data_IF_514545442884
#
_entry.id   IF_514545442884
#
_cell.length_a   1.000
_cell.length_b   1.000
_cell.length_c   1.000
_cell.angle_alpha   90.00
_cell.angle_beta   90.00
_cell.angle_gamma   90.00
#
_symmetry.space_group_name_H-M   'P 1'
#
loop_
_entity.id
_entity.type
_entity.pdbx_description
1 polymer ?
#
# COMPACT_ATOMS: atom_id res chain seq x y z
N UNK A 1 -38.70 -58.58 51.51
CA UNK A 1 -39.86 -58.31 50.56
C UNK A 1 -38.42 -57.36 49.75
N UNK A 2 -38.64 -58.11 48.65
CA UNK A 2 -37.94 -57.89 47.17
C UNK A 2 -38.66 -56.36 46.85
N UNK A 3 -37.87 -56.10 45.88
CA UNK A 3 -37.60 -54.92 45.12
C UNK A 3 -36.99 -55.16 43.98
N UNK A 4 -37.67 -55.37 42.67
CA UNK A 4 -37.37 -55.85 41.48
C UNK A 4 -37.03 -54.34 40.57
N UNK A 5 -35.63 -53.88 40.27
CA UNK A 5 -35.31 -53.03 39.57
C UNK A 5 -35.16 -53.55 37.98
N UNK A 6 -35.82 -53.20 37.42
CA UNK A 6 -35.95 -53.13 35.99
C UNK A 6 -34.56 -52.00 35.78
N UNK A 7 -33.68 -52.35 34.53
CA UNK A 7 -32.86 -51.41 34.08
C UNK A 7 -33.08 -51.39 33.10
N UNK A 8 -33.69 -50.72 32.03
CA UNK A 8 -34.37 -50.21 30.78
C UNK A 8 -33.40 -49.62 30.13
N UNK A 9 -32.33 -50.35 29.40
CA UNK A 9 -30.81 -49.59 28.72
C UNK A 9 -31.49 -48.74 27.33
N UNK A 10 -31.22 -47.19 27.67
CA UNK A 10 -31.65 -46.44 26.77
C UNK A 10 -30.51 -46.61 25.76
N UNK A 11 -30.77 -47.59 24.37
CA UNK A 11 -29.38 -47.26 23.41
C UNK A 11 -29.75 -45.83 22.80
N UNK A 12 -29.07 -44.64 23.07
CA UNK A 12 -28.86 -43.27 22.66
C UNK A 12 -27.67 -43.71 21.30
N UNK A 13 -28.83 -43.70 20.55
CA UNK A 13 -28.14 -44.02 19.07
C UNK A 13 -27.59 -42.56 18.96
N UNK A 14 -26.13 -42.26 18.86
CA UNK A 14 -25.30 -41.38 18.63
C UNK A 14 -25.22 -40.90 16.99
N UNK A 15 -26.10 -40.05 16.74
CA UNK A 15 -26.27 -39.79 15.50
C UNK A 15 -25.47 -38.32 14.81
N UNK A 16 -24.09 -39.16 14.52
CA UNK A 16 -22.66 -38.72 14.01
C UNK A 16 -23.23 -38.17 12.45
N UNK A 17 -24.20 -37.25 13.03
CA UNK A 17 -24.45 -36.13 11.39
C UNK A 17 -22.93 -35.28 11.62
N UNK A 18 -22.07 -35.91 10.66
CA UNK A 18 -21.22 -34.86 9.57
C UNK A 18 -22.01 -33.40 8.92
N UNK A 19 -21.99 -32.69 10.28
CA UNK A 19 -21.93 -31.81 9.77
C UNK A 19 -21.22 -31.07 8.74
N UNK A 20 -21.38 -31.50 7.20
CA UNK A 20 -21.16 -30.86 6.00
C UNK A 20 -20.39 -29.47 6.40
N UNK A 21 -19.55 -28.90 6.72
CA UNK A 21 -18.62 -27.69 6.90
C UNK A 21 -18.98 -26.69 5.43
N UNK A 22 -19.98 -26.32 5.65
CA UNK A 22 -20.34 -25.54 4.82
C UNK A 22 -19.18 -24.63 3.78
N UNK A 23 -18.29 -24.83 3.15
CA UNK A 23 -17.33 -23.86 2.99
C UNK A 23 -18.27 -22.39 2.21
N UNK A 24 -18.44 -21.59 3.47
CA UNK A 24 -18.64 -20.45 3.34
C UNK A 24 -17.79 -19.26 2.95
N UNK A 25 -16.46 -19.70 2.45
CA UNK A 25 -15.80 -19.04 1.68
C UNK A 25 -15.97 -18.48 0.23
N UNK A 26 -15.45 -17.13 -0.32
CA UNK A 26 -15.98 -17.12 -1.82
C UNK A 26 -15.87 -18.56 -2.96
N UNK A 27 -16.66 -18.77 -4.07
CA UNK A 27 -16.25 -19.39 -5.15
C UNK A 27 -14.86 -19.83 -5.22
N UNK A 28 -14.47 -20.44 -5.25
CA UNK A 28 -12.78 -20.66 -5.88
C UNK A 28 -12.88 -20.82 -7.22
N UNK A 29 -13.87 -21.39 -8.04
CA UNK A 29 -14.17 -21.16 -9.58
C UNK A 29 -14.35 -19.53 -9.86
N UNK A 30 -15.32 -18.38 -9.55
CA UNK A 30 -15.24 -17.19 -9.68
C UNK A 30 -13.88 -16.57 -9.44
N UNK A 31 -13.49 -16.59 -8.12
CA UNK A 31 -12.07 -15.99 -7.70
C UNK A 31 -10.89 -16.47 -8.70
N UNK A 32 -11.21 -17.75 -9.36
CA UNK A 32 -10.17 -18.02 -10.79
C UNK A 32 -10.11 -17.07 -11.48
N UNK A 33 -11.42 -17.29 -12.14
CA UNK A 33 -11.84 -16.26 -13.34
C UNK A 33 -11.37 -14.99 -12.69
N UNK A 34 -12.16 -14.30 -12.20
CA UNK A 34 -11.51 -12.46 -11.54
C UNK A 34 -10.06 -12.54 -11.34
N UNK A 35 -9.16 -13.94 -11.25
CA UNK A 35 -8.04 -13.38 -11.28
C UNK A 35 -7.14 -13.20 -12.37
N UNK A 36 -7.81 -14.27 -13.53
CA UNK A 36 -7.67 -14.39 -14.44
C UNK A 36 -7.96 -13.43 -15.77
N UNK A 37 -9.16 -12.53 -15.48
CA UNK A 37 -9.24 -11.06 -15.75
C UNK A 37 -8.10 -9.94 -15.25
N UNK A 38 -8.35 -9.95 -14.09
CA UNK A 38 -7.06 -9.35 -13.86
C UNK A 38 -5.88 -9.22 -14.37
N UNK A 39 -5.56 -10.22 -14.15
CA UNK A 39 -3.91 -10.33 -15.29
C UNK A 39 -3.88 -10.27 -15.91
N UNK A 40 -4.96 -10.47 -17.38
CA UNK A 40 -5.33 -9.76 -18.57
C UNK A 40 -5.45 -8.34 -18.84
N UNK A 41 -5.85 -7.49 -17.57
CA UNK A 41 -5.82 -6.16 -17.99
C UNK A 41 -4.18 -5.48 -17.48
N UNK A 42 -3.85 -6.63 -16.68
CA UNK A 42 -2.60 -6.31 -16.24
C UNK A 42 -1.45 -6.24 -17.51
N UNK A 43 -1.60 -7.12 -18.01
CA UNK A 43 -0.46 -7.15 -19.01
C UNK A 43 -1.10 -6.22 -20.35
N UNK A 44 -1.85 -5.86 -20.12
CA UNK A 44 -2.82 -4.79 -20.77
C UNK A 44 -2.04 -3.82 -20.47
N UNK A 45 -1.92 -3.42 -19.41
CA UNK A 45 -1.60 -1.93 -18.61
C UNK A 45 0.40 -2.24 -18.76
N UNK A 46 0.57 -2.97 -19.00
CA UNK A 46 1.80 -2.97 -19.23
C UNK A 46 2.89 -2.80 -20.64
N UNK A 47 1.74 -3.23 -21.14
CA UNK A 47 2.43 -2.57 -22.62
C UNK A 47 2.02 -1.60 -23.10
N UNK A 48 1.00 -0.77 -22.50
CA UNK A 48 0.30 0.57 -22.94
C UNK A 48 1.55 1.22 -22.18
N UNK A 49 1.52 0.93 -21.00
CA UNK A 49 2.89 1.77 -19.98
C UNK A 49 4.27 2.26 -20.69
N UNK A 50 4.76 1.27 -21.00
CA UNK A 50 5.97 0.55 -22.22
C UNK A 50 5.68 1.26 -23.39
N UNK A 51 4.94 1.70 -23.96
CA UNK A 51 4.55 2.43 -25.55
C UNK A 51 4.74 3.64 -24.81
N UNK A 52 3.76 4.58 -24.24
CA UNK A 52 2.85 5.85 -23.54
C UNK A 52 3.25 6.68 -22.35
N UNK A 53 3.79 5.83 -21.34
CA UNK A 53 4.12 6.42 -19.62
C UNK A 53 3.19 5.94 -18.84
N UNK A 54 3.28 6.22 -17.63
CA UNK A 54 2.25 6.48 -16.63
C UNK A 54 1.13 7.39 -16.85
N UNK A 55 1.39 8.62 -17.12
CA UNK A 55 0.68 9.53 -17.50
C UNK A 55 -0.61 9.07 -18.67
N UNK A 56 -0.39 8.42 -19.29
CA UNK A 56 -1.06 7.92 -20.94
C UNK A 56 -2.95 7.62 -20.42
N UNK A 57 -3.44 8.70 -20.75
CA UNK A 57 -4.82 8.66 -20.51
C UNK A 57 -5.79 6.94 -20.75
N UNK A 58 -5.00 6.12 -21.41
CA UNK A 58 -5.24 4.10 -21.90
C UNK A 58 -4.55 4.04 -20.87
N UNK A 59 -3.57 4.03 -19.80
CA UNK A 59 -3.09 3.52 -19.09
C UNK A 59 -3.48 3.88 -17.69
N UNK A 60 -3.96 5.10 -17.26
CA UNK A 60 -5.13 5.75 -16.48
C UNK A 60 -6.56 4.60 -16.46
N UNK A 61 -7.00 5.20 -17.24
CA UNK A 61 -8.60 4.29 -17.99
C UNK A 61 -8.55 2.03 -17.74
N UNK A 62 -6.95 1.70 -17.82
CA UNK A 62 -7.03 0.48 -17.38
C UNK A 62 -6.63 0.36 -16.02
N UNK A 63 -5.88 1.34 -15.62
CA UNK A 63 -5.90 1.29 -13.67
C UNK A 63 -7.25 1.23 -13.25
N UNK A 64 -7.83 2.10 -13.94
CA UNK A 64 -9.18 2.25 -13.33
C UNK A 64 -10.03 0.97 -12.86
N UNK A 65 -10.20 0.58 -14.49
CA UNK A 65 -10.82 -0.89 -14.71
C UNK A 65 -10.11 -1.92 -13.41
N UNK A 66 -9.07 -1.86 -13.59
CA UNK A 66 -8.17 -2.61 -12.29
C UNK A 66 -8.46 -2.68 -11.30
N UNK A 67 -8.71 -1.04 -10.70
CA UNK A 67 -9.29 -0.75 -9.34
C UNK A 67 -10.61 -1.47 -9.18
N UNK A 68 -11.12 -1.12 -10.21
CA UNK A 68 -13.01 -1.83 -10.16
C UNK A 68 -12.85 -3.33 -9.57
N UNK A 69 -12.68 -3.60 -10.50
CA UNK A 69 -12.29 -5.44 -10.87
C UNK A 69 -11.88 -5.72 -8.97
N UNK A 70 -10.94 -5.18 -8.65
CA UNK A 70 -10.15 -5.32 -7.55
C UNK A 70 -10.89 -5.16 -6.69
N UNK A 71 -11.68 -3.97 -5.88
CA UNK A 71 -12.53 -3.75 -5.17
C UNK A 71 -13.72 -4.82 -5.12
N UNK A 72 -13.70 -5.60 -6.03
CA UNK A 72 -14.50 -6.79 -6.11
C UNK A 72 -14.72 -8.25 -4.95
N UNK A 73 -13.19 -8.19 -5.07
CA UNK A 73 -12.19 -9.08 -3.68
C UNK A 73 -12.81 -8.83 -1.94
N UNK A 74 -13.22 -9.84 -1.84
CA UNK A 74 -13.00 -9.71 0.00
C UNK A 74 -12.08 -10.41 0.01
N UNK A 75 -10.77 -9.12 0.34
CA UNK A 75 -9.69 -9.70 1.10
C UNK A 75 -9.83 -9.46 2.55
N UNK A 76 -8.88 -11.00 2.99
CA UNK A 76 -8.75 -11.41 4.37
C UNK A 76 -7.96 -10.06 4.71
N UNK A 77 -7.97 -9.67 5.96
CA UNK A 77 -7.26 -8.51 7.37
C UNK A 77 -5.48 -8.93 6.98
N UNK A 78 -5.15 -10.18 6.71
CA UNK A 78 -3.67 -10.29 6.60
C UNK A 78 -3.11 -9.59 5.25
N UNK A 79 -3.98 -10.10 4.42
CA UNK A 79 -3.74 -9.80 3.16
C UNK A 79 -3.39 -8.52 2.43
N UNK A 80 -4.63 -7.82 3.27
CA UNK A 80 -4.58 -6.19 3.14
C UNK A 80 -3.71 -5.71 3.64
N UNK A 81 -3.33 -5.66 5.23
CA UNK A 81 -2.22 -5.03 5.29
C UNK A 81 -0.56 -5.75 5.28
N UNK A 82 -0.37 -6.39 4.42
CA UNK A 82 0.74 -7.00 3.45
C UNK A 82 0.80 -6.45 2.51
N UNK A 83 -0.59 -5.65 1.86
CA UNK A 83 -0.46 -4.63 0.80
C UNK A 83 -0.19 -3.34 1.28
N UNK A 84 -0.75 -2.55 2.10
CA UNK A 84 -0.49 -1.65 2.94
C UNK A 84 1.01 -1.78 3.05
N UNK A 85 2.04 -2.65 3.83
CA UNK A 85 3.17 -2.42 3.71
C UNK A 85 3.86 -2.24 2.98
N UNK A 86 3.43 -3.08 1.51
CA UNK A 86 4.47 -2.94 0.77
C UNK A 86 4.39 -1.73 -0.27
N UNK A 87 3.21 -0.95 -0.21
CA UNK A 87 2.71 0.52 -0.33
C UNK A 87 3.97 1.83 0.28
N UNK A 88 3.91 1.27 1.59
CA UNK A 88 4.86 1.92 2.61
C UNK A 88 6.37 1.78 2.45
N UNK A 89 6.71 0.85 2.22
CA UNK A 89 8.20 -0.10 1.86
C UNK A 89 8.45 1.11 0.59
N UNK A 90 7.53 1.01 -0.55
CA UNK A 90 7.88 1.67 -1.73
C UNK A 90 7.85 3.43 -1.37
N UNK A 91 7.47 3.72 -0.51
CA UNK A 91 7.33 5.71 -0.65
C UNK A 91 8.44 5.28 0.64
N UNK A 92 8.71 4.38 1.25
CA UNK A 92 10.01 4.97 2.44
C UNK A 92 11.42 4.83 1.41
N UNK A 93 11.40 3.79 0.86
CA UNK A 93 12.52 3.67 -0.48
C UNK A 93 12.52 5.02 -1.39
N UNK A 94 11.72 5.41 -1.58
CA UNK A 94 11.74 6.79 -2.80
C UNK A 94 12.24 7.95 -1.20
N UNK A 95 11.93 8.24 -0.38
CA UNK A 95 11.93 9.70 0.63
C UNK A 95 13.61 9.27 0.75
N UNK A 96 14.23 8.15 1.29
CA UNK A 96 15.07 7.86 1.41
C UNK A 96 16.16 8.17 0.19
N UNK A 97 16.00 8.20 -0.94
CA UNK A 97 16.05 8.45 -2.17
C UNK A 97 16.22 10.01 -2.78
N UNK A 98 15.17 10.81 -2.06
CA UNK A 98 14.70 11.92 -2.30
C UNK A 98 15.91 12.75 -1.39
N UNK A 99 16.16 11.91 0.03
CA UNK A 99 16.74 12.49 1.36
C UNK A 99 18.24 12.63 0.63
N UNK A 100 18.81 11.68 0.02
CA UNK A 100 20.07 11.64 -0.36
C UNK A 100 20.49 12.34 -1.16
N UNK A 101 19.39 13.08 -2.11
CA UNK A 101 19.78 13.96 -3.33
C UNK A 101 19.74 15.50 -2.51
N UNK A 102 18.81 15.97 -1.36
CA UNK A 102 19.06 16.95 -0.36
C UNK A 102 20.26 16.93 0.14
N UNK A 103 20.71 15.75 0.71
CA UNK A 103 21.60 15.97 1.52
C UNK A 103 23.18 16.45 0.64
N UNK A 104 23.50 15.59 -0.57
CA UNK A 104 24.04 15.68 -1.76
C UNK A 104 24.16 17.19 -1.88
N UNK A 105 23.16 17.72 -2.25
CA UNK A 105 23.02 18.88 -3.26
C UNK A 105 23.33 19.77 -1.93
N UNK A 106 22.91 19.60 -0.55
CA UNK A 106 22.65 21.39 0.45
C UNK A 106 24.03 20.78 1.21
N UNK A 107 24.65 19.75 1.76
CA UNK A 107 25.49 19.20 2.43
C UNK A 107 26.73 19.22 1.76
N UNK A 108 26.75 18.67 0.68
CA UNK A 108 28.47 18.42 0.21
C UNK A 108 28.43 19.61 -1.03
N UNK A 109 27.71 19.85 -1.84
CA UNK A 109 27.21 21.02 -3.11
C UNK A 109 27.05 22.32 -2.82
N UNK A 110 27.08 22.25 -1.04
CA UNK A 110 26.93 24.18 -0.20
C UNK A 110 25.31 24.56 -1.43
N UNK A 111 24.33 23.88 -1.42
CA UNK A 111 23.38 24.48 -1.66
C UNK A 111 22.14 25.25 -1.38
N UNK A 112 21.69 26.10 -1.15
CA UNK A 112 20.97 26.42 -0.26
C UNK A 112 19.79 25.69 0.12
N UNK A 113 19.43 25.16 0.88
CA UNK A 113 17.97 24.63 0.84
C UNK A 113 16.78 25.09 0.33
N UNK A 114 16.92 26.22 0.37
CA UNK A 114 15.55 27.16 -0.27
C UNK A 114 15.66 26.99 -1.65
N UNK A 115 16.50 26.95 -2.14
CA UNK A 115 16.72 26.92 -3.93
C UNK A 115 17.23 25.57 -4.48
N UNK A 116 17.50 24.26 -3.39
CA UNK A 116 16.71 23.44 -3.75
C UNK A 116 15.12 22.70 -3.14
N UNK A 117 14.68 23.11 -2.62
CA UNK A 117 13.45 22.76 -2.70
C UNK A 117 12.46 23.49 -3.76
N UNK A 118 12.86 25.13 -3.92
CA UNK A 118 12.34 25.89 -5.27
C UNK A 118 12.37 24.93 -6.26
N UNK A 119 13.83 24.35 -6.52
CA UNK A 119 13.68 23.62 -7.93
C UNK A 119 14.09 22.29 -8.19
N UNK A 120 13.75 21.25 -7.10
CA UNK A 120 13.60 19.73 -6.90
C UNK A 120 11.58 19.32 -7.23
N UNK A 121 11.28 20.40 -6.66
CA UNK A 121 9.90 20.06 -6.25
C UNK A 121 9.21 19.70 -8.09
N UNK A 122 8.33 18.31 -8.61
CA UNK A 122 8.68 18.08 -9.85
C UNK A 122 9.55 17.87 -10.73
N UNK A 123 10.93 17.87 -10.02
CA UNK A 123 12.15 17.10 -11.01
C UNK A 123 12.55 15.98 -10.22
N UNK A 124 12.14 15.20 -9.47
CA UNK A 124 12.78 14.17 -8.99
C UNK A 124 12.69 12.60 -9.66
N UNK A 125 12.32 13.00 -10.98
CA UNK A 125 12.58 11.68 -12.09
C UNK A 125 13.28 12.52 -13.27
N UNK A 126 13.22 14.00 -12.83
CA UNK A 126 14.03 14.47 -14.29
C UNK A 126 15.28 14.48 -14.12
N UNK A 127 16.02 13.57 -14.86
CA UNK A 127 18.34 13.33 -14.72
C UNK A 127 18.53 14.56 -15.05
N UNK A 128 17.52 15.47 -16.02
CA UNK A 128 18.40 17.01 -16.74
C UNK A 128 18.11 17.94 -15.53
N UNK A 129 17.71 17.79 -14.41
CA UNK A 129 17.52 18.61 -13.48
C UNK A 129 18.53 19.73 -13.26
N UNK A 130 19.88 18.37 -12.76
CA UNK A 130 21.47 19.24 -12.27
C UNK A 130 21.64 20.18 -13.31
N UNK A 131 21.75 19.31 -14.73
CA UNK A 131 22.19 20.40 -15.89
C UNK A 131 21.62 21.63 -15.93
N UNK A 132 19.91 21.48 -15.28
CA UNK A 132 19.61 22.83 -15.51
C UNK A 132 19.81 24.02 -14.42
N UNK A 133 19.93 23.15 -12.95
CA UNK A 133 20.35 24.03 -12.05
C UNK A 133 21.77 24.83 -12.11
N UNK A 134 22.50 23.83 -12.73
CA UNK A 134 24.46 24.26 -13.13
C UNK A 134 24.23 25.43 -14.33
N UNK A 135 23.39 25.78 -15.31
CA UNK A 135 22.96 27.05 -16.13
C UNK A 135 22.89 28.30 -15.38
N UNK A 136 22.64 28.14 -13.88
CA UNK A 136 22.56 29.20 -13.40
C UNK A 136 23.62 29.89 -12.95
N UNK A 137 25.14 28.94 -12.93
CA UNK A 137 26.05 29.79 -12.57
C UNK A 137 26.06 30.33 -10.93
N UNK A 138 25.90 29.80 -10.06
CA UNK A 138 26.02 29.95 -8.64
C UNK A 138 27.39 29.59 -8.14
N UNK A 139 27.91 30.54 -6.88
CA UNK A 139 28.58 30.38 -6.03
C UNK A 139 28.82 28.49 -5.73
N UNK A 140 27.99 27.85 -5.76
CA UNK A 140 27.19 26.43 -5.12
C UNK A 140 27.69 25.37 -6.57
N UNK A 141 27.73 25.84 -7.97
CA UNK A 141 27.81 24.69 -9.03
C UNK A 141 29.25 23.98 -9.14
N UNK A 142 30.09 24.78 -8.58
CA UNK A 142 31.46 23.74 -8.58
C UNK A 142 31.13 22.57 -7.84
N UNK A 143 30.25 22.80 -6.63
CA UNK A 143 30.38 21.32 -5.36
C UNK A 143 29.37 20.60 -6.68
N UNK A 144 27.81 21.34 -7.26
CA UNK A 144 26.94 20.16 -7.74
C UNK A 144 27.24 19.54 -8.94
N UNK A 145 28.55 20.26 -9.86
CA UNK A 145 29.35 19.27 -10.92
C UNK A 145 30.40 18.28 -10.08
N UNK A 146 30.60 17.68 -9.28
CA UNK A 146 31.36 17.04 -8.35
C UNK A 146 30.19 15.68 -7.96
N UNK A 147 29.12 16.40 -7.70
CA UNK A 147 28.15 15.13 -6.80
C UNK A 147 26.55 14.63 -8.35
N UNK A 148 27.21 15.16 -9.46
CA UNK A 148 26.10 15.65 -10.58
C UNK A 148 25.72 13.58 -10.62
N UNK A 149 27.37 12.90 -11.02
CA UNK A 149 26.30 11.62 -11.22
C UNK A 149 25.53 10.70 -10.37
N UNK A 150 25.86 11.35 -9.31
CA UNK A 150 25.55 10.61 -7.74
C UNK A 150 24.17 11.22 -7.80
N UNK A 151 23.59 12.03 -8.11
CA UNK A 151 22.38 12.56 -7.81
C UNK A 151 21.59 11.98 -9.18
N UNK A 152 22.52 12.32 -10.53
CA UNK A 152 21.50 11.19 -11.39
C UNK A 152 21.13 9.81 -11.02
N UNK A 153 22.25 9.31 -10.60
CA UNK A 153 22.08 7.79 -10.05
C UNK A 153 20.66 7.17 -9.18
N UNK A 154 20.60 8.59 -7.95
CA UNK A 154 19.07 8.56 -7.38
C UNK A 154 18.05 8.52 -8.13
N UNK A 155 18.04 9.11 -9.25
CA UNK A 155 16.86 9.54 -9.70
C UNK A 155 16.36 9.15 -10.99
N UNK A 156 17.78 8.29 -11.34
CA UNK A 156 17.10 6.61 -12.41
C UNK A 156 16.59 5.57 -11.44
N UNK A 157 17.15 5.62 -9.90
CA UNK A 157 16.47 5.01 -8.97
C UNK A 157 15.04 4.84 -9.24
N UNK A 158 14.70 6.46 -8.32
CA UNK A 158 13.15 6.77 -8.40
C UNK A 158 12.68 6.15 -9.65
N UNK A 159 13.27 6.82 -10.86
CA UNK A 159 12.57 6.57 -11.87
C UNK A 159 12.19 5.00 -12.46
N UNK A 160 13.07 4.33 -11.80
CA UNK A 160 12.79 2.84 -12.26
C UNK A 160 11.37 2.13 -11.09
N UNK A 161 11.39 2.43 -9.95
CA UNK A 161 10.57 2.49 -8.89
C UNK A 161 9.40 3.08 -9.85
N UNK A 162 9.52 4.29 -10.31
CA UNK A 162 8.19 4.84 -10.94
C UNK A 162 7.79 3.86 -12.06
N UNK A 163 8.42 3.27 -12.70
CA UNK A 163 8.16 2.17 -13.88
C UNK A 163 7.76 1.25 -13.51
N UNK A 164 8.08 0.57 -12.56
CA UNK A 164 7.69 -0.96 -11.96
C UNK A 164 6.67 -0.83 -11.29
N UNK A 165 6.03 0.15 -10.74
CA UNK A 165 4.95 0.91 -10.22
C UNK A 165 3.96 0.75 -11.14
N UNK A 166 3.60 1.09 -12.71
CA UNK A 166 3.00 2.16 -13.52
C UNK A 166 2.37 2.89 -13.15
N UNK A 167 2.65 3.59 -11.64
CA UNK A 167 2.12 5.15 -11.26
C UNK A 167 2.75 6.24 -11.51
N UNK A 168 2.60 7.24 -11.52
CA UNK A 168 3.50 8.51 -11.25
C UNK A 168 4.14 9.14 -10.02
N UNK A 169 4.95 9.34 -9.68
CA UNK A 169 5.19 9.96 -8.50
C UNK A 169 4.79 10.48 -7.77
N UNK A 170 3.61 11.48 -7.71
CA UNK A 170 3.18 12.25 -7.41
C UNK A 170 1.86 11.12 -6.92
N UNK A 171 1.11 10.63 -7.86
CA UNK A 171 -0.44 9.43 -7.68
C UNK A 171 0.59 8.77 -6.60
N UNK A 172 1.48 8.07 -6.42
CA UNK A 172 2.04 7.32 -5.72
C UNK A 172 2.02 7.96 -4.06
N UNK A 173 2.41 9.13 -4.21
CA UNK A 173 2.31 9.93 -2.57
C UNK A 173 1.11 10.12 -2.42
N UNK A 174 -0.13 10.72 -3.24
CA UNK A 174 -1.57 11.03 -2.92
C UNK A 174 -2.25 9.51 -2.50
N UNK A 175 -1.67 8.33 -3.20
CA UNK A 175 -2.26 6.80 -2.88
C UNK A 175 -2.23 6.97 -1.53
N UNK A 176 -0.34 7.49 -0.77
CA UNK A 176 -0.01 7.03 0.28
C UNK A 176 -0.93 7.89 1.42
N UNK A 177 -0.98 9.25 1.07
CA UNK A 177 -1.67 10.21 1.55
C UNK A 177 -3.42 9.59 2.29
N UNK A 178 -3.84 9.31 1.32
CA UNK A 178 -4.82 8.41 1.31
C UNK A 178 -4.87 7.35 1.89
N UNK A 179 -4.36 6.61 1.99
CA UNK A 179 -4.45 5.43 2.76
C UNK A 179 -3.92 5.23 3.98
N UNK A 180 -3.24 6.94 4.56
CA UNK A 180 -2.63 7.14 6.03
C UNK A 180 -4.10 7.89 6.47
N UNK A 181 -4.90 8.56 6.08
CA UNK A 181 -6.16 8.81 6.57
C UNK A 181 -7.14 7.63 6.79
N UNK A 182 -7.42 6.79 5.52
CA UNK A 182 -8.33 5.51 5.71
C UNK A 182 -7.63 4.49 7.61
N UNK A 183 -6.26 4.98 7.65
CA UNK A 183 -5.88 3.92 8.77
C UNK A 183 -5.87 4.55 9.84
N UNK A 184 -5.83 6.15 9.99
CA UNK A 184 -6.02 6.88 11.14
C UNK A 184 -7.36 7.08 11.54
N UNK A 185 -8.49 6.97 10.41
CA UNK A 185 -9.75 7.17 11.08
C UNK A 185 -10.13 5.64 11.71
N UNK A 186 -9.70 4.02 10.92
CA UNK A 186 -9.92 3.26 11.51
C UNK A 186 -9.71 3.01 13.11
N UNK A 187 -8.32 3.49 12.60
CA UNK A 187 -7.97 3.38 14.30
C UNK A 187 -8.69 4.36 15.33
N UNK A 188 -9.07 5.43 14.94
CA UNK A 188 -9.66 6.52 15.60
C UNK A 188 -11.21 5.37 16.08
N UNK A 189 -12.09 5.07 15.31
CA UNK A 189 -13.30 3.97 15.50
C UNK A 189 -12.84 2.97 16.15
N UNK A 190 -11.82 2.09 16.00
CA UNK A 190 -11.21 1.11 16.68
C UNK A 190 -11.00 1.38 17.87
N UNK A 191 -10.14 1.88 18.60
CA UNK A 191 -10.22 3.09 20.26
C UNK A 191 -11.61 3.43 20.74
N UNK A 192 -12.51 3.77 19.70
CA UNK A 192 -13.66 4.10 20.11
C UNK A 192 -14.33 3.08 20.83
N UNK A 193 -14.44 2.19 19.44
CA UNK A 193 -15.25 1.32 20.26
C UNK A 193 -14.39 0.19 22.01
N UNK A 194 -13.17 0.56 21.13
CA UNK A 194 -12.51 -0.48 22.90
C UNK A 194 -13.08 0.56 23.93
N UNK A 195 -12.72 1.72 23.94
CA UNK A 195 -13.40 2.60 25.21
C UNK A 195 -14.82 2.45 25.78
N UNK A 196 -15.96 1.94 24.62
CA UNK A 196 -17.06 1.92 24.86
C UNK A 196 -17.36 0.31 25.51
N UNK A 197 -16.61 -0.75 25.05
CA UNK A 197 -16.48 -2.14 26.09
C UNK A 197 -15.76 -1.82 26.91
N UNK A 198 -15.14 -1.39 27.34
CA UNK A 198 -14.73 -1.05 28.53
C UNK A 198 -15.39 -0.25 29.36
N UNK A 199 -16.26 0.67 29.40
CA UNK A 199 -17.15 1.43 30.23
C UNK A 199 -18.10 0.08 30.17
N UNK A 200 -18.79 -0.85 29.41
CA UNK A 200 -19.75 -1.78 29.40
C UNK A 200 -19.01 -2.96 30.28
N UNK A 201 -18.17 -3.46 29.90
CA UNK A 201 -17.24 -3.85 31.41
C UNK A 201 -17.09 -3.73 32.74
N UNK A 202 -16.41 -1.94 32.78
CA UNK A 202 -16.77 -1.74 34.36
C UNK A 202 -17.78 -1.61 34.65
N UNK A 203 -19.30 -1.18 34.16
CA UNK A 203 -20.20 -1.41 34.29
C UNK A 203 -20.97 -3.37 35.22
N UNK A 204 -20.72 -4.16 34.42
CA UNK A 204 -20.93 -5.58 34.91
C UNK A 204 -20.14 -5.65 35.87
N UNK A 205 -18.31 -5.42 36.04
CA UNK A 205 -17.87 -5.67 37.05
C UNK A 205 -18.04 -5.13 38.24
N UNK A 206 -18.65 -3.92 38.35
CA UNK A 206 -19.41 -3.10 39.24
C UNK A 206 -20.60 -4.42 40.50
N UNK A 207 -21.10 -4.91 39.25
CA UNK A 207 -22.20 -5.72 39.93
C UNK A 207 -21.41 -7.04 41.05
N UNK A 208 -20.43 -7.41 40.58
CA UNK A 208 -19.63 -8.37 41.38
C UNK A 208 -18.84 -8.39 42.35
N UNK A 209 -18.80 -6.64 42.36
CA UNK A 209 -18.17 -6.27 43.43
C UNK A 209 -18.40 -5.58 44.31
#
# INVERSE_FOLDING_TARGET
ADANSDDEDDDEEDDDGEEETVNTGPDPVEVARRMSELAALYGKLEKAHAKQGPDAKASAKLREEMSQLFMTFKLPLPLTDMLVRKVRDVLAEIKDRERRVMDLSTRVAKMPRKDFLRTWEGNQTNTGWVDEVLKRKQKWSSGMRDVRDQIIGEQELIRATERAMFVSLPDIKDISRTMAYGEAKARKAKKEMVEANLRLVISIAKKYT
#
